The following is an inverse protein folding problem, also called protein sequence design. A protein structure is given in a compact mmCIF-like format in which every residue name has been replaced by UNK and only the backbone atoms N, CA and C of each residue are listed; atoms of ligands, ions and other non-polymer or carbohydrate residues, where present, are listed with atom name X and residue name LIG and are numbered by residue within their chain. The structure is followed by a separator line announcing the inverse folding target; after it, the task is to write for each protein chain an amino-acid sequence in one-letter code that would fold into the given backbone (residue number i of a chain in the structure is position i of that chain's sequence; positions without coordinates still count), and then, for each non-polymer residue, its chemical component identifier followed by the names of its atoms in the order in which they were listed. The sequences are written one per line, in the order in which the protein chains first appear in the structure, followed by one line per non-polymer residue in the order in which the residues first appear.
data_IF_677613275996
#
_entry.id   IF_677613275996
#
_cell.length_a   1.000
_cell.length_b   1.000
_cell.length_c   1.000
_cell.angle_alpha   90.00
_cell.angle_beta   90.00
_cell.angle_gamma   90.00
#
_symmetry.space_group_name_H-M   'P 1'
#
loop_
_entity.id
_entity.type
_entity.pdbx_description
1 polymer ?
#
# COMPACT_ATOMS: atom_id res chain seq x y z
N UNK A 1 -23.12 -16.17 10.83
CA UNK A 1 -22.71 -15.53 9.21
C UNK A 1 -21.43 -14.68 8.81
N UNK A 2 -21.79 -13.64 9.31
CA UNK A 2 -20.64 -12.35 9.85
C UNK A 2 -19.13 -12.88 10.15
N UNK A 3 -18.83 -14.03 10.90
CA UNK A 3 -17.69 -14.77 11.25
C UNK A 3 -17.38 -15.50 9.61
N UNK A 4 -18.41 -16.25 9.08
CA UNK A 4 -17.95 -16.76 8.19
C UNK A 4 -17.48 -16.11 6.55
N UNK A 5 -17.77 -14.43 7.03
CA UNK A 5 -17.26 -13.48 5.95
C UNK A 5 -16.02 -13.18 5.89
N UNK A 6 -15.84 -13.48 6.85
CA UNK A 6 -13.78 -12.45 7.16
C UNK A 6 -13.72 -11.48 7.51
N UNK A 7 -15.34 -10.75 7.89
CA UNK A 7 -15.86 -9.51 8.42
C UNK A 7 -15.36 -9.44 9.96
N UNK A 8 -14.22 -9.32 10.65
CA UNK A 8 -14.07 -9.36 12.20
C UNK A 8 -14.29 -8.04 12.93
N UNK A 9 -14.30 -7.29 12.42
CA UNK A 9 -14.65 -5.79 13.17
C UNK A 9 -14.92 -4.65 11.80
N UNK A 10 -16.49 -3.85 11.82
CA UNK A 10 -16.95 -2.90 11.18
C UNK A 10 -15.84 -1.54 12.17
N UNK A 11 -14.95 -1.37 11.25
CA UNK A 11 -14.19 0.07 12.29
C UNK A 11 -14.92 1.17 11.51
N UNK A 12 -15.27 1.72 12.19
CA UNK A 12 -16.14 3.12 11.72
C UNK A 12 -14.83 4.42 11.99
N UNK A 13 -13.91 4.33 11.00
CA UNK A 13 -12.42 5.44 10.57
C UNK A 13 -13.23 6.94 11.10
N UNK A 14 -14.25 7.46 11.42
CA UNK A 14 -15.11 8.61 12.23
C UNK A 14 -14.57 8.49 13.63
N UNK A 15 -14.64 7.78 13.94
CA UNK A 15 -14.56 8.32 15.80
C UNK A 15 -13.32 7.64 16.22
N UNK A 16 -12.07 7.32 15.66
CA UNK A 16 -10.98 6.91 16.17
C UNK A 16 -10.11 7.52 17.05
N UNK A 17 -10.43 9.22 16.58
CA UNK A 17 -9.79 10.59 17.17
C UNK A 17 -10.57 11.73 17.03
N UNK A 18 -11.80 11.76 17.71
CA UNK A 18 -12.89 12.68 18.07
C UNK A 18 -11.96 14.36 18.57
N UNK A 19 -12.10 15.32 17.78
CA UNK A 19 -11.76 16.25 19.16
C UNK A 19 -11.82 16.58 20.12
N UNK A 20 -10.66 17.10 20.78
CA UNK A 20 -10.97 17.31 22.18
C UNK A 20 -10.84 15.99 22.91
N UNK A 21 -10.81 15.07 22.98
CA UNK A 21 -10.52 13.97 23.56
C UNK A 21 -9.10 13.25 23.19
N UNK A 22 -8.54 12.93 24.41
CA UNK A 22 -7.11 11.90 24.59
C UNK A 22 -7.60 10.53 24.09
N UNK A 23 -7.22 9.87 22.92
CA UNK A 23 -7.16 9.00 21.70
C UNK A 23 -6.45 8.06 22.63
N UNK A 24 -6.41 6.59 22.87
CA UNK A 24 -5.80 5.80 23.25
C UNK A 24 -5.70 4.73 22.07
N UNK A 25 -4.36 4.77 20.85
CA UNK A 25 -4.10 4.31 20.05
C UNK A 25 -3.24 3.11 19.98
N UNK A 26 -3.47 1.73 19.23
CA UNK A 26 -1.96 1.27 18.68
C UNK A 26 -1.32 1.95 17.94
N UNK A 27 -0.07 1.65 17.68
CA UNK A 27 0.63 2.64 16.56
C UNK A 27 0.34 2.42 15.12
N UNK A 28 -0.41 1.44 15.02
CA UNK A 28 -0.71 0.76 13.74
C UNK A 28 -2.36 1.42 13.38
N UNK A 29 -3.13 1.68 14.26
CA UNK A 29 -3.86 2.63 14.34
C UNK A 29 -4.18 4.15 13.97
N UNK A 30 -2.67 4.54 14.52
CA UNK A 30 -2.47 5.96 14.53
C UNK A 30 -1.66 6.09 13.23
N UNK A 31 -1.65 5.54 11.95
CA UNK A 31 -1.11 5.28 10.81
C UNK A 31 -2.21 6.52 10.39
N UNK A 32 -1.28 7.33 9.22
CA UNK A 32 -2.23 8.17 8.77
C UNK A 32 -2.62 9.63 9.40
N UNK A 33 -2.47 9.47 11.25
CA UNK A 33 -3.18 10.48 11.69
C UNK A 33 -2.00 11.58 12.52
N UNK A 34 -2.42 12.18 12.66
CA UNK A 34 -1.49 13.57 13.32
C UNK A 34 -2.28 14.61 14.24
N UNK A 35 -1.37 14.36 15.19
CA UNK A 35 -1.65 15.30 17.03
C UNK A 35 -1.16 15.96 16.97
N UNK A 36 -1.30 17.10 18.20
CA UNK A 36 -0.22 18.19 18.37
C UNK A 36 0.34 17.47 19.82
N UNK A 37 0.09 16.62 20.44
CA UNK A 37 0.67 16.28 21.13
C UNK A 37 0.78 14.86 21.18
N UNK A 38 1.73 13.93 21.43
CA UNK A 38 2.03 12.20 21.22
C UNK A 38 2.55 11.84 22.46
N UNK A 39 2.22 10.91 23.06
CA UNK A 39 2.56 10.37 24.15
C UNK A 39 2.83 9.05 23.83
N UNK A 40 4.06 8.95 24.07
CA UNK A 40 4.67 6.95 23.17
C UNK A 40 5.42 6.61 24.66
N UNK A 41 4.78 5.55 24.82
CA UNK A 41 4.43 4.31 26.34
C UNK A 41 4.95 3.55 25.64
N UNK A 42 6.10 2.82 26.06
CA UNK A 42 6.76 1.62 25.48
C UNK A 42 8.09 1.59 25.47
N UNK A 43 9.09 2.55 25.47
CA UNK A 43 10.42 2.36 25.29
C UNK A 43 11.00 1.59 26.34
N UNK A 44 10.28 0.50 26.68
CA UNK A 44 11.20 -0.79 27.10
C UNK A 44 11.09 -2.17 26.41
N UNK A 45 10.73 -1.41 24.98
CA UNK A 45 10.05 -2.64 24.52
C UNK A 45 11.93 -2.95 23.26
N UNK A 46 11.69 -4.11 23.16
CA UNK A 46 12.68 -4.69 22.26
C UNK A 46 12.40 -5.53 20.88
N UNK A 47 13.15 -5.23 19.52
CA UNK A 47 12.67 -6.52 18.63
C UNK A 47 12.87 -7.69 19.24
N UNK A 48 11.38 -8.17 19.10
CA UNK A 48 10.29 -9.08 19.25
C UNK A 48 11.16 -10.28 18.10
N UNK A 49 11.83 -11.76 18.58
CA UNK A 49 12.09 -12.42 17.73
C UNK A 49 10.62 -12.98 16.76
N UNK A 50 10.65 -13.11 16.11
CA UNK A 50 9.84 -13.53 14.36
C UNK A 50 10.74 -14.54 14.12
N UNK A 51 12.14 -14.83 14.30
CA UNK A 51 12.29 -16.00 13.70
C UNK A 51 11.46 -17.44 13.38
N UNK A 52 10.66 -17.35 11.96
CA UNK A 52 10.49 -18.64 11.73
C UNK A 52 11.14 -19.43 10.18
N UNK A 53 12.03 -20.79 11.00
CA UNK A 53 12.97 -21.24 9.97
C UNK A 53 12.70 -21.97 8.66
N UNK A 54 11.39 -21.85 8.79
CA UNK A 54 10.40 -21.75 7.41
C UNK A 54 10.64 -21.29 6.49
N UNK A 55 10.80 -19.60 6.84
CA UNK A 55 10.72 -18.34 6.51
C UNK A 55 11.76 -18.18 5.90
N UNK A 56 13.15 -18.68 6.70
CA UNK A 56 14.30 -18.19 6.43
C UNK A 56 15.03 -18.82 5.50
N UNK A 57 14.58 -20.92 5.45
CA UNK A 57 14.52 -21.54 4.70
C UNK A 57 14.02 -21.10 3.34
N UNK A 58 13.07 -20.54 2.98
CA UNK A 58 12.67 -20.06 1.42
C UNK A 58 13.28 -19.38 0.90
N UNK A 59 13.64 -18.39 1.64
CA UNK A 59 14.41 -17.00 2.11
C UNK A 59 15.78 -17.41 0.97
N UNK A 60 16.55 -18.27 1.59
CA UNK A 60 17.80 -18.70 1.08
C UNK A 60 17.77 -19.66 -0.35
N UNK A 61 16.74 -20.69 -0.44
CA UNK A 61 16.42 -21.36 -1.37
C UNK A 61 15.62 -20.77 -2.90
N UNK A 62 14.98 -19.76 -2.55
CA UNK A 62 13.98 -19.27 -3.45
C UNK A 62 14.69 -17.59 -3.76
N UNK A 63 15.91 -17.13 -3.39
CA UNK A 63 15.94 -15.49 -3.70
C UNK A 63 17.19 -16.06 -3.94
N UNK A 64 18.02 -15.71 -5.12
CA UNK A 64 18.45 -15.72 -5.79
C UNK A 64 19.99 -14.49 -6.01
N UNK A 65 18.95 -13.49 -5.26
CA UNK A 65 19.79 -12.35 -4.58
C UNK A 65 19.87 -11.94 -3.12
N UNK A 66 21.52 -11.13 -2.67
CA UNK A 66 20.46 -10.68 -1.26
C UNK A 66 18.82 -10.05 -0.91
N UNK A 67 18.81 -10.27 -0.03
CA UNK A 67 17.04 -9.49 0.22
C UNK A 67 17.92 -8.34 0.62
N UNK A 68 16.94 -7.25 0.24
CA UNK A 68 17.20 -5.45 1.16
C UNK A 68 16.93 -5.97 2.66
N UNK A 69 16.31 -6.12 2.85
CA UNK A 69 16.14 -6.70 4.47
C UNK A 69 16.27 -8.56 4.81
N UNK A 70 16.94 -8.74 4.78
CA UNK A 70 17.42 -10.07 5.12
C UNK A 70 16.38 -10.93 6.42
N UNK A 71 15.42 -11.63 6.17
CA UNK A 71 14.26 -12.32 7.01
C UNK A 71 15.13 -11.98 8.71
N UNK A 72 16.13 -12.84 8.66
CA UNK A 72 16.96 -12.73 9.90
C UNK A 72 17.04 -11.89 10.86
N UNK A 73 16.93 -10.18 10.05
CA UNK A 73 17.47 -8.75 10.64
C UNK A 73 15.74 -8.40 10.38
N UNK A 74 15.04 -8.47 9.67
CA UNK A 74 13.51 -7.64 9.67
C UNK A 74 12.60 -7.45 10.92
N UNK A 75 12.95 -8.14 12.24
CA UNK A 75 12.76 -7.42 13.46
C UNK A 75 12.87 -6.62 14.17
N UNK A 76 14.43 -5.92 13.32
CA UNK A 76 14.85 -4.64 13.50
C UNK A 76 14.16 -3.38 12.78
N UNK A 77 13.85 -3.99 11.20
CA UNK A 77 13.42 -2.99 10.35
C UNK A 77 12.02 -2.79 11.10
N UNK A 78 11.51 -3.64 10.70
CA UNK A 78 10.09 -3.82 11.60
C UNK A 78 9.72 -2.72 13.03
N UNK A 79 10.95 -3.28 14.08
CA UNK A 79 10.84 -2.54 15.25
C UNK A 79 11.25 -0.87 15.03
N UNK A 80 12.11 -0.77 14.06
CA UNK A 80 12.23 0.70 13.86
C UNK A 80 11.31 1.63 13.27
N UNK A 81 11.12 1.07 12.07
CA UNK A 81 9.69 1.20 10.98
C UNK A 81 8.29 1.81 12.13
N UNK A 82 7.99 0.98 12.96
CA UNK A 82 6.86 0.80 14.19
C UNK A 82 6.91 2.35 15.32
N UNK A 83 8.44 2.43 15.48
CA UNK A 83 8.45 3.72 16.29
C UNK A 83 8.53 4.69 15.53
N UNK A 84 9.38 4.82 13.99
CA UNK A 84 9.15 6.14 13.30
C UNK A 84 7.47 6.32 12.84
N UNK A 85 7.09 5.34 13.26
CA UNK A 85 5.45 5.78 12.76
C UNK A 85 5.08 6.29 13.78
N UNK A 86 5.14 5.96 15.06
CA UNK A 86 5.11 6.47 16.10
C UNK A 86 5.51 8.08 16.80
N UNK A 87 6.73 8.19 16.26
CA UNK A 87 7.14 9.58 16.62
C UNK A 87 6.74 10.84 15.65
N UNK A 88 6.72 10.29 14.59
CA UNK A 88 5.71 10.79 13.06
C UNK A 88 4.75 11.74 13.47
N UNK A 89 4.13 10.92 14.63
CA UNK A 89 2.10 11.42 14.60
C UNK A 89 2.17 13.17 15.60
N UNK A 90 3.43 13.18 16.27
CA UNK A 90 3.34 14.28 16.99
C UNK A 90 3.89 15.81 15.93
N UNK A 91 2.82 16.67 15.88
CA UNK A 91 3.03 17.81 15.08
C UNK A 91 4.25 19.23 16.11
N UNK A 92 3.66 19.07 17.49
CA UNK A 92 3.95 20.30 17.92
C UNK A 92 5.06 19.39 19.46
N UNK A 93 4.53 18.22 20.01
CA UNK A 93 5.49 17.86 21.38
C UNK A 93 4.66 16.15 21.32
N UNK A 94 6.45 15.95 21.03
CA UNK A 94 6.37 14.50 21.27
C UNK A 94 6.98 14.29 22.94
N UNK A 95 6.14 13.36 23.55
CA UNK A 95 6.81 13.05 24.83
C UNK A 95 6.60 11.43 25.22
N UNK A 96 7.88 10.89 25.22
CA UNK A 96 8.43 9.61 25.25
C UNK A 96 8.19 8.94 27.03
N UNK A 97 7.62 8.16 27.17
CA UNK A 97 7.57 8.00 28.48
C UNK A 97 8.35 5.99 28.53
N UNK A 98 8.59 5.98 29.86
CA UNK A 98 9.12 4.14 29.99
C UNK A 98 8.43 4.15 31.67
N UNK A 99 8.03 2.71 31.83
CA UNK A 99 7.75 2.23 33.28
C UNK A 99 8.91 2.08 34.06
N UNK A 100 8.86 2.93 35.26
CA UNK A 100 10.45 2.88 35.78
C UNK A 100 10.14 1.36 36.81
N UNK A 101 9.41 1.40 37.46
CA UNK A 101 8.63 0.17 38.36
C UNK A 101 9.25 -1.06 37.81
N UNK A 102 9.95 -1.60 36.31
CA UNK A 102 10.17 -3.09 35.96
C UNK A 102 11.05 -2.46 35.33
N UNK A 103 11.83 -1.75 34.25
CA UNK A 103 13.23 -1.61 33.45
C UNK A 103 13.07 0.00 33.22
N UNK A 104 14.71 0.52 33.03
CA UNK A 104 15.13 1.90 32.41
C UNK A 104 14.83 1.35 30.66
N UNK A 105 14.70 2.16 30.21
CA UNK A 105 14.60 1.75 28.90
C UNK A 105 15.30 1.24 28.27
N UNK A 106 14.58 0.65 27.41
CA UNK A 106 15.55 -0.83 26.32
C UNK A 106 17.18 0.18 25.80
N UNK A 107 17.89 -0.53 25.52
CA UNK A 107 19.09 -0.70 25.05
C UNK A 107 18.99 0.57 23.36
N UNK A 108 18.00 0.62 23.25
CA UNK A 108 17.56 1.22 21.98
C UNK A 108 16.80 2.40 21.67
N UNK A 109 16.94 2.77 22.89
CA UNK A 109 16.04 4.06 23.44
C UNK A 109 17.01 4.90 24.41
N UNK A 110 17.84 3.97 25.39
CA UNK A 110 18.79 4.56 26.28
C UNK A 110 19.32 5.86 25.79
N UNK A 111 20.09 6.03 25.19
CA UNK A 111 20.48 7.23 24.38
C UNK A 111 19.42 8.68 24.19
N UNK A 112 18.99 8.27 23.51
CA UNK A 112 17.93 9.32 23.07
C UNK A 112 17.13 9.72 24.73
N UNK A 113 16.32 9.02 25.63
CA UNK A 113 15.88 9.33 26.71
C UNK A 113 16.90 10.06 27.86
N UNK A 114 18.15 9.61 27.55
CA UNK A 114 19.33 10.33 28.92
C UNK A 114 19.45 11.45 28.24
N UNK A 115 19.52 12.07 26.90
CA UNK A 115 19.92 13.31 26.15
C UNK A 115 18.30 14.01 26.19
N UNK A 116 17.23 13.90 26.18
CA UNK A 116 16.48 14.39 26.63
C UNK A 116 16.03 15.07 27.80
N UNK A 117 15.04 16.09 27.03
CA UNK A 117 15.00 17.03 28.74
C UNK A 117 13.70 16.17 29.40
N UNK A 118 13.99 16.31 30.92
CA UNK A 118 12.76 15.36 31.93
C UNK A 118 11.18 16.54 31.82
N UNK A 119 10.57 16.01 31.60
CA UNK A 119 9.14 16.91 32.14
C UNK A 119 8.99 17.43 33.38
N UNK A 120 9.28 16.76 34.43
CA UNK A 120 9.63 16.89 35.55
C UNK A 120 10.48 18.08 35.69
N UNK A 121 11.12 18.64 34.91
CA UNK A 121 12.84 19.41 35.68
C UNK A 121 11.42 20.79 35.41
N UNK A 122 12.00 21.44 35.65
CA UNK A 122 11.65 23.08 36.65
C UNK A 122 11.95 24.48 35.00
N UNK A 123 12.78 23.46 34.14
CA UNK A 123 13.17 23.98 32.93
C UNK A 123 12.33 23.77 31.53
N UNK A 124 11.16 23.29 32.16
CA UNK A 124 9.75 22.34 30.62
C UNK A 124 8.53 23.10 31.22
N UNK A 125 7.86 24.10 30.47
CA UNK A 125 6.88 24.53 30.71
C UNK A 125 5.86 24.13 29.56
N UNK A 126 4.64 23.18 29.34
CA UNK A 126 3.98 22.62 28.92
C UNK A 126 3.04 24.09 28.45
N UNK A 127 2.87 25.66 28.90
CA UNK A 127 2.30 26.47 28.81
C UNK A 127 3.46 27.47 27.54
N UNK A 128 4.30 27.26 27.53
CA UNK A 128 5.16 28.06 26.54
C UNK A 128 5.21 27.40 24.75
N UNK A 129 4.45 26.48 24.70
CA UNK A 129 4.24 25.74 23.66
C UNK A 129 2.62 25.91 23.13
N UNK A 130 2.23 27.13 21.83
CA UNK A 130 1.19 27.40 21.38
C UNK A 130 0.84 26.60 20.24
N UNK A 131 -0.18 25.48 20.90
CA UNK A 131 -0.50 24.09 20.42
C UNK A 131 -2.00 25.08 19.35
N UNK A 132 -1.69 24.75 18.21
CA UNK A 132 -2.84 24.82 17.22
C UNK A 132 -4.05 24.21 17.37
N UNK A 133 -5.12 25.02 17.49
CA UNK A 133 -6.81 23.94 17.00
C UNK A 133 -6.94 23.13 16.38
N UNK A 134 -7.02 21.96 16.99
CA UNK A 134 -7.20 20.50 16.53
C UNK A 134 -7.94 20.60 15.39
N UNK A 135 -8.07 20.09 14.48
CA UNK A 135 -9.00 20.38 13.34
C UNK A 135 -10.11 19.26 14.10
N UNK A 136 -11.17 19.33 13.53
CA UNK A 136 -12.67 18.42 13.75
C UNK A 136 -12.07 17.15 13.79
N UNK A 137 -11.90 16.54 12.87
CA UNK A 137 -11.29 15.25 12.30
C UNK A 137 -10.04 15.10 12.10
N UNK A 138 -9.15 14.12 13.03
CA UNK A 138 -7.53 14.44 12.80
C UNK A 138 -7.32 13.41 11.50
N UNK A 139 -8.32 12.20 11.36
CA UNK A 139 -8.02 11.24 10.16
C UNK A 139 -7.80 11.75 8.88
N UNK A 140 -7.37 11.92 8.16
CA UNK A 140 -6.89 12.23 6.74
C UNK A 140 -7.63 11.55 5.60
N UNK A 141 -8.81 11.76 4.93
CA UNK A 141 -9.68 11.01 4.15
C UNK A 141 -8.51 10.38 2.87
N UNK A 142 -8.45 9.01 2.81
CA UNK A 142 -7.72 8.92 1.70
C UNK A 142 -8.11 8.39 0.45
N UNK A 143 -7.99 9.19 -0.78
CA UNK A 143 -8.43 9.05 -2.04
C UNK A 143 -7.23 8.07 -3.32
N UNK A 144 -8.01 7.32 -3.99
CA UNK A 144 -7.41 6.61 -5.50
C UNK A 144 -7.95 7.06 -6.20
N UNK A 145 -7.58 6.89 -7.10
CA UNK A 145 -7.72 7.57 -8.61
C UNK A 145 -8.87 6.81 -8.92
N UNK A 146 -8.78 5.87 -9.25
CA UNK A 146 -9.72 4.97 -9.73
C UNK A 146 -11.29 4.42 -9.08
N UNK A 147 -10.59 4.47 -7.78
CA UNK A 147 -12.04 4.16 -6.66
C UNK A 147 -13.12 5.14 -6.45
N UNK A 148 -12.44 6.58 -6.39
CA UNK A 148 -13.05 8.05 -5.50
C UNK A 148 -12.94 8.53 -6.99
N UNK A 149 -11.59 9.40 -7.68
CA UNK A 149 -11.71 10.14 -8.16
C UNK A 149 -12.32 9.72 -9.19
N UNK A 150 -12.28 8.96 -10.47
CA UNK A 150 -13.32 8.39 -11.26
C UNK A 150 -14.78 8.25 -10.95
N UNK A 151 -15.01 7.75 -10.23
CA UNK A 151 -16.30 7.49 -9.70
C UNK A 151 -17.65 8.92 -9.85
N UNK A 152 -16.50 9.58 -8.94
CA UNK A 152 -17.28 10.57 -8.63
C UNK A 152 -17.61 11.68 -9.85
N UNK A 153 -16.54 11.96 -10.82
CA UNK A 153 -16.09 12.44 -12.19
C UNK A 153 -17.32 11.70 -13.00
N UNK A 154 -17.30 10.09 -13.00
CA UNK A 154 -18.73 9.76 -13.61
C UNK A 154 -19.94 9.76 -13.36
N UNK A 155 -20.49 9.86 -11.97
CA UNK A 155 -21.72 10.27 -11.48
C UNK A 155 -21.50 10.18 -10.01
N UNK A 156 -21.76 11.22 -9.56
CA UNK A 156 -21.51 11.85 -7.96
C UNK A 156 -22.55 11.12 -6.91
N UNK A 157 -23.56 10.92 -7.75
CA UNK A 157 -24.69 10.04 -6.91
C UNK A 157 -24.32 8.55 -6.32
N UNK A 158 -23.38 8.01 -8.18
CA UNK A 158 -23.16 6.49 -7.91
C UNK A 158 -22.09 6.57 -6.78
N UNK A 159 -20.93 7.28 -6.63
CA UNK A 159 -19.96 7.79 -5.47
C UNK A 159 -20.51 7.59 -4.22
N UNK A 160 -21.65 8.63 -4.05
CA UNK A 160 -22.67 8.35 -2.44
C UNK A 160 -23.06 7.01 -2.12
N UNK A 161 -23.44 6.05 -3.41
CA UNK A 161 -23.84 5.02 -2.56
C UNK A 161 -22.77 4.38 -2.69
N UNK A 162 -21.22 4.13 -3.50
CA UNK A 162 -20.56 3.02 -2.96
C UNK A 162 -19.99 3.23 -1.86
N UNK A 163 -19.57 4.99 -1.76
CA UNK A 163 -18.10 5.50 -0.83
C UNK A 163 -18.88 5.66 0.25
N UNK A 164 -19.77 6.44 0.27
CA UNK A 164 -20.65 7.13 1.36
C UNK A 164 -21.78 5.95 2.09
N UNK A 165 -22.38 5.46 1.16
CA UNK A 165 -23.50 4.74 1.73
C UNK A 165 -23.10 3.22 1.85
N UNK A 166 -21.88 2.68 1.38
CA UNK A 166 -21.17 1.72 1.24
C UNK A 166 -22.27 0.52 0.28
N UNK A 167 -23.03 0.78 -0.41
CA UNK A 167 -23.72 -0.39 -0.97
C UNK A 167 -22.22 -0.92 -1.96
N UNK A 168 -21.84 -1.74 -1.80
CA UNK A 168 -21.33 -2.89 -2.95
C UNK A 168 -21.74 -2.95 -3.94
N UNK A 169 -21.10 -2.71 -5.34
CA UNK A 169 -21.96 -2.93 -6.80
C UNK A 169 -21.63 -4.51 -6.84
N UNK A 170 -22.83 -5.15 -7.11
CA UNK A 170 -22.50 -6.57 -7.88
C UNK A 170 -21.56 -6.72 -8.57
N UNK A 171 -20.09 -7.27 -8.76
CA UNK A 171 -19.12 -7.31 -9.59
C UNK A 171 -19.33 -7.94 -10.80
N UNK A 172 -19.17 -7.10 -11.81
CA UNK A 172 -19.53 -7.94 -13.19
C UNK A 172 -17.84 -9.42 -13.70
N UNK A 173 -18.75 -10.08 -14.72
CA UNK A 173 -17.50 -10.59 -15.05
C UNK A 173 -16.74 -9.74 -15.91
N UNK A 174 -16.89 -8.67 -16.45
CA UNK A 174 -15.76 -7.95 -17.14
C UNK A 174 -14.70 -7.31 -15.74
N UNK A 175 -14.70 -6.82 -14.03
CA UNK A 175 -13.82 -7.32 -13.21
C UNK A 175 -13.20 -7.87 -13.37
N UNK A 176 -13.71 -9.22 -12.95
CA UNK A 176 -12.99 -10.16 -13.14
C UNK A 176 -12.01 -11.14 -14.16
N UNK A 177 -12.41 -10.94 -14.98
CA UNK A 177 -11.39 -11.26 -16.36
C UNK A 177 -10.21 -9.83 -16.67
N UNK A 178 -10.51 -8.81 -16.30
CA UNK A 178 -9.37 -7.44 -16.10
C UNK A 178 -8.45 -8.19 -14.65
N UNK A 179 -8.89 -8.58 -13.60
CA UNK A 179 -8.19 -8.68 -12.06
C UNK A 179 -7.64 -10.03 -12.44
N UNK A 180 -7.76 -10.59 -13.21
CA UNK A 180 -7.19 -12.21 -13.90
C UNK A 180 -6.16 -12.11 -14.44
N UNK A 181 -6.57 -11.09 -15.88
CA UNK A 181 -5.25 -11.00 -16.85
C UNK A 181 -4.33 -10.13 -16.18
N UNK A 182 -4.13 -9.12 -15.32
CA UNK A 182 -3.54 -8.38 -14.25
C UNK A 182 -2.87 -9.11 -13.38
N UNK A 183 -3.37 -10.01 -12.51
CA UNK A 183 -3.01 -11.10 -11.69
C UNK A 183 -1.70 -11.88 -12.19
N UNK A 184 -1.94 -12.25 -13.57
CA UNK A 184 -1.02 -13.70 -14.04
C UNK A 184 -0.10 -12.54 -14.48
N UNK A 185 -0.35 -11.17 -15.20
CA UNK A 185 0.92 -10.53 -15.38
C UNK A 185 1.81 -9.95 -14.38
N UNK A 186 1.55 -9.67 -13.15
CA UNK A 186 2.14 -9.35 -12.32
C UNK A 186 2.89 -10.77 -11.59
N UNK A 187 2.66 -12.05 -12.25
CA UNK A 187 3.33 -13.48 -12.05
C UNK A 187 4.15 -13.27 -12.65
N UNK A 188 4.23 -12.75 -13.89
CA UNK A 188 4.97 -12.86 -14.94
C UNK A 188 6.05 -12.00 -14.48
N UNK A 189 5.47 -10.68 -14.11
CA UNK A 189 6.64 -9.64 -13.54
C UNK A 189 7.65 -9.97 -12.72
N UNK A 190 6.57 -11.04 -11.27
CA UNK A 190 7.51 -11.29 -10.34
C UNK A 190 8.46 -12.13 -10.46
N UNK A 191 8.29 -13.58 -11.67
CA UNK A 191 9.49 -14.57 -12.06
C UNK A 191 11.00 -13.46 -12.96
N UNK A 192 10.12 -12.19 -13.79
CA UNK A 192 11.55 -11.55 -14.00
C UNK A 192 12.54 -10.68 -12.92
N UNK A 193 11.17 -10.08 -12.14
CA UNK A 193 11.89 -9.88 -10.91
C UNK A 193 13.45 -10.23 -10.14
N UNK A 194 12.78 -11.74 -10.07
CA UNK A 194 13.42 -12.68 -9.12
C UNK A 194 14.97 -13.43 -10.32
N UNK A 195 15.42 -13.12 -11.46
CA UNK A 195 15.64 -13.42 -12.49
C UNK A 195 15.60 -14.76 -12.37
N UNK A 196 14.44 -14.89 -12.42
CA UNK A 196 13.78 -16.46 -13.21
C UNK A 196 13.04 -16.01 -14.90
N UNK A 197 13.52 -15.76 -15.62
CA UNK A 197 13.10 -15.26 -17.16
C UNK A 197 12.55 -16.70 -17.55
N UNK A 198 13.83 -17.85 -17.50
CA UNK A 198 13.48 -18.74 -17.71
C UNK A 198 12.63 -19.65 -17.52
N UNK A 199 11.96 -19.54 -16.08
CA UNK A 199 10.41 -19.48 -16.15
C UNK A 199 9.18 -19.34 -16.35
N UNK A 200 9.63 -17.60 -17.43
CA UNK A 200 8.49 -17.03 -17.76
C UNK A 200 8.31 -18.20 -19.52
N UNK A 201 7.76 -19.37 -19.14
CA UNK A 201 7.01 -19.90 -20.16
C UNK A 201 5.89 -20.61 -20.31
N UNK A 202 5.18 -20.81 -22.02
CA UNK A 202 3.56 -20.84 -22.25
C UNK A 202 3.16 -21.76 -21.21
N UNK A 203 3.93 -22.89 -20.52
CA UNK A 203 3.06 -23.81 -19.64
C UNK A 203 3.26 -23.00 -18.37
N UNK A 204 3.63 -22.32 -18.05
CA UNK A 204 3.73 -21.82 -16.68
C UNK A 204 2.95 -20.86 -16.39
N UNK A 205 2.75 -19.90 -17.20
CA UNK A 205 1.87 -19.02 -17.54
C UNK A 205 0.65 -19.58 -17.30
N UNK A 206 -0.28 -20.53 -18.32
CA UNK A 206 -1.14 -21.54 -18.24
C UNK A 206 -1.35 -21.94 -17.24
N UNK A 207 -0.14 -22.73 -16.10
CA UNK A 207 -0.62 -22.77 -14.87
C UNK A 207 -0.73 -21.49 -13.78
N UNK A 208 -0.38 -20.65 -13.70
CA UNK A 208 -0.17 -19.33 -12.95
C UNK A 208 -1.97 -18.90 -13.17
N UNK A 209 -1.60 -19.07 -14.56
CA UNK A 209 -3.84 -18.11 -15.08
C UNK A 209 -4.73 -19.14 -14.20
N UNK A 210 -4.56 -20.32 -14.33
CA UNK A 210 -5.19 -21.67 -13.90
C UNK A 210 -5.41 -21.17 -12.48
N UNK A 211 -4.32 -21.40 -11.98
CA UNK A 211 -4.03 -20.67 -10.30
C UNK A 211 -5.41 -19.60 -9.86
N UNK A 212 -4.75 -18.79 -10.53
CA UNK A 212 -5.23 -17.43 -10.40
C UNK A 212 -6.87 -17.25 -10.19
N UNK A 213 -7.16 -18.15 -11.75
CA UNK A 213 -8.68 -18.07 -11.67
C UNK A 213 -9.19 -18.28 -10.71
N UNK A 214 -8.58 -20.23 -10.39
CA UNK A 214 -9.76 -20.74 -9.23
C UNK A 214 -9.12 -19.85 -7.92
N UNK A 215 -8.40 -19.53 -7.76
CA UNK A 215 -8.45 -18.33 -6.16
C UNK A 215 -9.70 -16.85 -6.57
N UNK A 216 -9.65 -16.27 -7.62
CA UNK A 216 -10.44 -15.19 -7.85
C UNK A 216 -11.86 -15.70 -7.97
N UNK A 217 -12.06 -17.23 -8.74
CA UNK A 217 -13.36 -17.28 -8.75
C UNK A 217 -14.20 -17.83 -7.16
N UNK A 218 -13.11 -18.75 -6.33
CA UNK A 218 -13.37 -19.19 -4.77
C UNK A 218 -13.46 -17.34 -4.32
N UNK A 219 -13.01 -16.64 -4.57
CA UNK A 219 -13.37 -15.45 -3.79
C UNK A 219 -14.01 -14.47 -3.95
N UNK A 220 -14.49 -14.20 -5.39
CA UNK A 220 -15.22 -13.23 -5.79
C UNK A 220 -17.04 -14.28 -5.98
N UNK A 221 -17.05 -15.36 -5.79
CA UNK A 221 -18.38 -16.50 -6.40
C UNK A 221 -18.82 -15.57 -7.64
N UNK A 222 -17.87 -15.35 -8.56
CA UNK A 222 -17.77 -14.72 -10.12
C UNK A 222 -17.10 -15.87 -11.02
N UNK A 223 -17.85 -16.14 -12.15
CA UNK A 223 -17.16 -17.17 -13.35
C UNK A 223 -17.33 -16.41 -14.42
N UNK A 224 -15.95 -16.95 -15.41
CA UNK A 224 -16.28 -16.31 -16.46
C UNK A 224 -16.73 -17.19 -17.63
N UNK A 225 -17.10 -17.22 -18.80
CA UNK A 225 -17.46 -18.23 -19.78
C UNK A 225 -16.65 -18.80 -20.02
N UNK A 226 -16.10 -19.67 -21.12
CA UNK A 226 -14.64 -20.27 -21.26
C UNK A 226 -14.40 -19.65 -22.75
N UNK A 227 -14.99 -18.86 -23.79
CA UNK A 227 -14.27 -18.07 -24.29
C UNK A 227 -13.85 -16.56 -23.62
N UNK A 228 -14.73 -16.30 -22.57
CA UNK A 228 -14.03 -14.67 -22.03
C UNK A 228 -12.34 -15.13 -21.21
N UNK A 229 -12.66 -16.99 -20.55
CA UNK A 229 -11.50 -16.98 -20.08
C UNK A 229 -10.11 -17.24 -20.96
N UNK A 230 -10.57 -18.01 -22.29
CA UNK A 230 -9.76 -18.28 -23.37
C UNK A 230 -8.92 -17.00 -23.58
N UNK A 231 -10.09 -15.84 -23.79
CA UNK A 231 -9.58 -14.73 -24.43
C UNK A 231 -8.84 -13.74 -23.36
N UNK A 232 -8.85 -14.06 -22.09
CA UNK A 232 -7.79 -13.20 -21.08
C UNK A 232 -6.67 -14.26 -21.38
N UNK A 233 -6.48 -15.09 -21.69
CA UNK A 233 -5.32 -16.09 -21.63
C UNK A 233 -4.75 -15.93 -22.42
N UNK A 234 -4.99 -15.62 -23.54
CA UNK A 234 -4.70 -14.97 -25.15
C UNK A 234 -4.00 -13.68 -25.05
N UNK A 235 -4.62 -12.73 -24.34
CA UNK A 235 -3.97 -11.71 -23.49
C UNK A 235 -2.38 -11.41 -23.00
N UNK A 236 -2.49 -12.45 -22.03
CA UNK A 236 -1.41 -12.55 -21.35
C UNK A 236 -0.39 -13.40 -22.15
N UNK A 237 -0.61 -14.09 -22.48
CA UNK A 237 0.39 -14.58 -23.82
C UNK A 237 0.72 -13.55 -24.71
N UNK A 238 0.05 -13.04 -25.50
CA UNK A 238 0.33 -12.26 -26.73
C UNK A 238 0.89 -10.68 -25.60
N UNK A 239 1.03 -11.04 -24.41
CA UNK A 239 1.93 -9.48 -23.94
C UNK A 239 3.30 -10.07 -23.49
N UNK A 240 2.92 -11.56 -23.23
CA UNK A 240 4.45 -11.93 -23.17
C UNK A 240 5.35 -12.54 -24.44
N UNK A 241 5.10 -12.40 -25.41
CA UNK A 241 5.74 -12.74 -26.45
C UNK A 241 5.92 -11.28 -27.25
N UNK A 242 5.19 -10.24 -27.15
CA UNK A 242 5.56 -9.06 -27.17
C UNK A 242 6.96 -8.53 -26.27
N UNK A 243 7.21 -9.09 -25.28
CA UNK A 243 8.77 -9.14 -24.77
C UNK A 243 9.62 -9.62 -25.15
N UNK A 244 9.64 -10.46 -26.11
CA UNK A 244 10.73 -11.03 -26.94
C UNK A 244 12.13 -11.51 -26.17
N UNK A 245 10.98 -11.90 -24.82
CA UNK A 245 12.31 -12.19 -23.66
C UNK A 245 12.73 -11.17 -23.09
N UNK A 246 12.82 -10.07 -22.99
CA UNK A 246 14.06 -8.86 -22.82
C UNK A 246 12.99 -8.15 -21.56
N UNK A 247 13.24 -8.83 -20.80
CA UNK A 247 12.57 -8.51 -19.00
C UNK A 247 14.04 -7.67 -18.17
N UNK A 248 14.39 -6.93 -18.81
CA UNK A 248 15.66 -5.98 -18.04
C UNK A 248 15.56 -4.79 -17.90
N UNK A 249 14.46 -4.25 -18.48
CA UNK A 249 13.72 -2.77 -18.16
C UNK A 249 13.00 -2.80 -16.99
N UNK A 250 12.44 -3.84 -16.93
CA UNK A 250 11.58 -4.06 -14.66
C UNK A 250 12.16 -3.66 -14.31
N UNK A 251 11.61 -2.74 -13.02
CA UNK A 251 11.98 -2.39 -11.97
C UNK A 251 11.66 -2.70 -10.82
N UNK A 252 10.21 -2.55 -10.75
CA UNK A 252 9.46 -2.49 -9.90
C UNK A 252 7.85 -2.89 -10.70
N UNK A 253 7.30 -4.02 -9.96
CA UNK A 253 5.34 -4.34 -10.20
C UNK A 253 4.53 -3.83 -9.14
N UNK A 254 3.38 -3.98 -9.12
CA UNK A 254 2.49 -3.50 -8.50
C UNK A 254 2.65 -3.15 -7.26
N UNK A 255 3.27 -1.44 -7.87
CA UNK A 255 4.03 -0.89 -6.46
C UNK A 255 2.78 0.62 -6.23
N UNK A 256 2.67 0.44 -4.78
CA UNK A 256 1.99 1.09 -3.47
C UNK A 256 2.53 2.55 -3.72
N UNK A 257 1.90 3.38 -4.05
CA UNK A 257 2.19 5.18 -4.14
C UNK A 257 1.31 5.42 -3.20
N UNK A 258 1.72 6.70 -2.61
CA UNK A 258 0.72 7.52 -1.86
C UNK A 258 1.38 8.83 -1.78
N UNK A 259 1.19 9.72 -1.34
CA UNK A 259 1.29 11.49 -0.89
C UNK A 259 0.05 11.92 -0.35
N UNK A 260 0.86 12.52 0.82
CA UNK A 260 0.39 12.75 2.08
C UNK A 260 0.14 14.58 1.84
N UNK A 261 -1.19 14.80 1.87
CA UNK A 261 -1.00 16.42 1.72
C UNK A 261 -1.42 16.79 2.84
N UNK A 262 -2.10 18.39 3.26
CA UNK A 262 -2.37 18.78 5.17
C UNK A 262 -3.86 17.79 4.85
N UNK A 263 -4.73 17.69 4.24
CA UNK A 263 -6.05 17.59 4.63
C UNK A 263 -6.67 16.07 3.86
N UNK A 264 -5.43 15.69 3.02
CA UNK A 264 -6.03 14.42 2.48
C UNK A 264 -5.04 13.21 1.96
N UNK A 265 -4.85 12.26 1.79
CA UNK A 265 -4.22 11.23 0.90
C UNK A 265 -4.23 10.84 0.16
N UNK A 266 -3.11 10.85 -0.85
CA UNK A 266 -4.13 10.41 -2.51
C UNK A 266 -2.94 9.16 -2.56
N UNK A 267 -3.83 7.65 -2.98
CA UNK A 267 -2.97 6.96 -3.38
C UNK A 267 -2.95 6.27 -4.37
N UNK A 268 -2.08 5.19 -4.83
CA UNK A 268 -2.68 4.89 -6.34
C UNK A 268 -1.65 3.32 -6.17
N UNK A 269 -1.94 2.62 -7.20
CA UNK A 269 -0.96 0.77 -7.77
C UNK A 269 -0.81 1.40 -9.14
N UNK A 270 0.90 1.50 -9.03
CA UNK A 270 1.53 1.39 -10.51
C UNK A 270 1.39 0.08 -10.62
N UNK A 271 1.19 -0.29 -12.12
CA UNK A 271 1.46 -2.06 -12.31
C UNK A 271 2.69 -2.27 -12.68
N UNK A 272 3.41 -1.46 -13.33
CA UNK A 272 4.81 -1.52 -13.60
C UNK A 272 5.36 -0.34 -13.71
N UNK A 273 6.60 -0.38 -13.41
CA UNK A 273 7.96 0.87 -13.39
C UNK A 273 8.90 0.23 -13.63
N UNK A 274 9.50 0.96 -14.97
CA UNK A 274 10.45 0.78 -15.99
C UNK A 274 11.71 1.69 -16.31
N UNK A 275 12.92 1.18 -16.85
CA UNK A 275 13.88 2.35 -17.39
C UNK A 275 14.52 2.16 -16.88
N UNK A 276 15.94 2.43 -16.72
CA UNK A 276 17.75 2.86 -16.16
C UNK A 276 17.62 4.06 -15.63
N UNK A 277 18.60 4.55 -14.54
CA UNK A 277 18.79 5.64 -13.93
C UNK A 277 18.05 6.30 -14.02
N UNK A 278 18.31 7.83 -13.85
CA UNK A 278 17.36 8.87 -13.39
C UNK A 278 16.44 9.68 -13.40
N UNK A 279 15.90 8.38 -14.95
CA UNK A 279 14.25 8.65 -15.72
C UNK A 279 13.52 7.04 -15.48
N UNK A 280 12.38 7.13 -15.17
CA UNK A 280 11.55 6.03 -15.45
C UNK A 280 10.33 5.88 -16.33
N UNK A 281 9.76 5.05 -16.58
CA UNK A 281 8.39 5.04 -17.42
C UNK A 281 7.55 3.86 -16.44
N UNK A 282 6.66 4.70 -16.29
CA UNK A 282 5.38 4.09 -15.69
C UNK A 282 4.19 3.31 -16.90
N UNK A 283 3.93 1.87 -16.50
CA UNK A 283 3.06 1.75 -17.41
C UNK A 283 1.76 0.66 -16.28
N UNK A 284 0.42 1.39 -17.24
CA UNK A 284 -0.49 1.10 -16.65
C UNK A 284 -1.58 -0.25 -17.64
N UNK A 285 -1.70 -1.30 -16.99
CA UNK A 285 -2.14 -1.87 -17.89
C UNK A 285 -3.90 -2.13 -18.15
N UNK A 286 -4.74 -2.53 -19.20
CA UNK A 286 -5.49 -2.04 -19.46
C UNK A 286 -6.72 -3.20 -20.25
N UNK A 287 -7.33 -4.39 -19.78
CA UNK A 287 -7.29 -5.41 -19.93
C UNK A 287 -8.49 -5.25 -20.90
N UNK A 288 -9.07 -4.23 -21.95
CA UNK A 288 -9.87 -3.72 -22.69
C UNK A 288 -9.27 -3.63 -24.04
N UNK A 289 -10.40 -3.77 -25.35
CA UNK A 289 -10.34 -3.86 -26.66
C UNK A 289 -9.61 -2.04 -26.29
N UNK A 290 -8.78 -2.15 -27.62
CA UNK A 290 -7.82 -0.66 -27.71
C UNK A 290 -8.94 0.08 -28.20
N UNK A 291 -9.19 1.15 -27.47
CA UNK A 291 -10.12 2.46 -27.63
C UNK A 291 -10.13 3.19 -29.37
N UNK A 292 -10.43 3.34 -29.68
CA UNK A 292 -10.82 4.63 -30.88
C UNK A 292 -10.45 5.54 -30.32
N UNK A 293 -9.26 6.04 -31.19
CA UNK A 293 -8.51 7.19 -30.49
C UNK A 293 -10.01 8.55 -30.52
N UNK A 294 -10.68 8.45 -31.74
CA UNK A 294 -11.47 9.35 -32.28
C UNK A 294 -12.56 9.67 -31.38
N UNK A 295 -13.11 8.52 -30.84
CA UNK A 295 -14.31 8.05 -30.09
C UNK A 295 -14.58 8.02 -29.11
N UNK A 296 -13.79 7.50 -28.58
CA UNK A 296 -13.15 7.62 -27.32
C UNK A 296 -12.44 8.59 -26.16
N UNK A 297 -12.42 9.75 -26.59
CA UNK A 297 -11.40 10.80 -26.13
C UNK A 297 -11.52 10.91 -24.94
N UNK A 298 -12.77 10.49 -24.31
CA UNK A 298 -12.83 11.01 -23.18
C UNK A 298 -12.11 9.89 -22.25
N UNK A 299 -12.18 8.67 -22.71
CA UNK A 299 -12.08 7.73 -21.80
C UNK A 299 -10.47 7.89 -21.65
N UNK A 300 -9.85 8.06 -22.66
CA UNK A 300 -8.27 8.55 -23.03
C UNK A 300 -7.43 9.71 -22.35
N UNK A 301 -9.05 10.55 -22.19
CA UNK A 301 -7.94 11.81 -21.32
C UNK A 301 -8.38 11.45 -19.87
N UNK A 302 -9.14 10.28 -19.30
CA UNK A 302 -9.07 9.76 -17.94
C UNK A 302 -7.55 8.79 -17.77
N UNK A 303 -7.15 8.43 -18.74
CA UNK A 303 -6.63 7.41 -18.84
C UNK A 303 -4.76 8.53 -18.52
N UNK A 304 -5.23 9.64 -19.25
CA UNK A 304 -4.01 10.45 -19.53
C UNK A 304 -3.81 11.28 -17.98
N UNK A 305 -4.82 11.45 -17.48
CA UNK A 305 -5.34 12.02 -15.87
C UNK A 305 -4.36 10.72 -14.50
N UNK A 306 -5.30 9.81 -15.22
CA UNK A 306 -4.81 8.40 -14.12
C UNK A 306 -2.82 8.87 -13.98
N UNK A 307 -2.32 8.36 -15.10
CA UNK A 307 -1.30 8.26 -15.46
C UNK A 307 -0.18 9.81 -14.92
N UNK A 308 -0.89 10.70 -15.16
CA UNK A 308 -0.07 12.05 -14.59
C UNK A 308 -0.46 12.24 -13.08
N UNK A 309 -1.09 11.56 -12.57
CA UNK A 309 -0.89 11.92 -10.88
C UNK A 309 -0.24 10.48 -10.31
N UNK A 310 -0.23 9.58 -10.86
CA UNK A 310 0.67 8.37 -10.75
C UNK A 310 2.10 8.82 -10.82
N UNK A 311 2.59 9.33 -11.97
CA UNK A 311 4.07 10.20 -12.48
C UNK A 311 3.89 11.04 -10.79
N UNK A 312 3.28 11.63 -10.67
CA UNK A 312 3.45 12.94 -9.71
C UNK A 312 3.62 12.16 -8.17
N UNK A 313 2.96 10.84 -7.94
CA UNK A 313 2.92 10.43 -6.93
C UNK A 313 4.51 9.78 -6.83
N UNK A 314 5.24 9.05 -7.92
CA UNK A 314 6.38 8.68 -8.29
C UNK A 314 7.42 9.35 -8.28
N UNK A 315 7.38 10.97 -8.68
CA UNK A 315 7.91 11.65 -8.88
C UNK A 315 8.61 12.29 -7.36
N UNK A 316 7.50 12.15 -6.62
CA UNK A 316 7.70 13.07 -4.99
C UNK A 316 7.88 12.15 -4.32
N UNK A 317 7.72 10.84 -4.40
CA UNK A 317 8.69 10.15 -3.82
C UNK A 317 9.69 9.34 -4.11
N UNK A 318 10.08 9.28 -5.15
CA UNK A 318 11.72 8.62 -5.44
C UNK A 318 12.45 9.50 -5.73
N UNK A 319 11.73 10.84 -5.94
CA UNK A 319 13.09 12.14 -6.45
C UNK A 319 12.98 12.18 -8.08
N UNK A 320 12.74 10.45 -8.76
CA UNK A 320 13.73 10.20 -10.40
C UNK A 320 11.84 10.89 -10.83
N UNK A 321 12.54 11.19 -12.48
CA UNK A 321 11.61 11.90 -13.65
C UNK A 321 11.13 10.67 -13.69
N UNK A 322 9.50 10.71 -14.16
CA UNK A 322 8.73 9.91 -14.61
C UNK A 322 8.53 10.77 -16.43
#
# INVERSE_FOLDING_TARGET
LLYDGGITEYEDDSEYAPSGCVSFLTIHQSKGMEFPIVFVDSLTNVPRKTTNDLMMTIEDRYFKRPAFEPYEVTKFFDFWRLYYTAFSRAQDLLILTCNEDKRTPSAYFKEVYDELQSVDSEAFDIREFNFKSVKAVNVKSTYSFTSHITVYETCALQYKFYRELEFMPVRANAMLFGTLVHETIEDVHRAALRHEEQTITEENVNRWFASNYVSLTKTEHTYLAGPQREAALKQVLRYVERQHGDWSAIQQAEVDVSLVKPDYIIEGKVDLIRGEGDTVEIVDFKAERKPDMEKMRDRLERYRRQLHIYAHLVEERTGRKV
#
